data_IF_572471416367
#
_entry.id   IF_572471416367
#
_cell.length_a   1.000
_cell.length_b   1.000
_cell.length_c   1.000
_cell.angle_alpha   90.00
_cell.angle_beta   90.00
_cell.angle_gamma   90.00
#
_symmetry.space_group_name_H-M   'P 1'
#
loop_
_entity.id
_entity.type
_entity.pdbx_description
1 polymer ?
#
# COMPACT_ATOMS: atom_id res chain seq x y z
N UNK A 1 -8.68 -29.07 -77.56
CA UNK A 1 -9.66 -29.70 -76.73
C UNK A 1 -9.20 -29.42 -74.99
N UNK A 2 -9.84 -28.22 -75.14
CA UNK A 2 -9.23 -27.65 -73.85
C UNK A 2 -10.78 -27.86 -72.52
N UNK A 3 -10.10 -28.36 -71.75
CA UNK A 3 -10.87 -28.76 -70.33
C UNK A 3 -10.66 -27.43 -69.37
N UNK A 4 -12.30 -27.09 -69.70
CA UNK A 4 -12.81 -25.65 -68.51
C UNK A 4 -13.27 -26.84 -67.23
N UNK A 5 -11.86 -26.86 -66.19
CA UNK A 5 -11.58 -27.17 -64.95
C UNK A 5 -11.64 -25.98 -64.12
N UNK A 6 -12.92 -25.17 -63.51
CA UNK A 6 -13.09 -24.26 -62.41
C UNK A 6 -14.42 -23.58 -62.36
N UNK A 7 -14.46 -23.90 -61.31
CA UNK A 7 -15.76 -23.08 -60.44
C UNK A 7 -15.73 -24.02 -59.02
N UNK A 8 -15.81 -24.56 -59.04
CA UNK A 8 -16.15 -25.54 -57.17
C UNK A 8 -14.69 -25.18 -56.21
N UNK A 9 -13.42 -24.98 -56.66
CA UNK A 9 -12.38 -24.83 -56.08
C UNK A 9 -13.00 -23.03 -55.36
N UNK A 10 -12.31 -22.38 -56.42
CA UNK A 10 -12.45 -20.65 -55.71
C UNK A 10 -13.80 -20.55 -54.92
N UNK A 11 -14.86 -21.16 -54.87
CA UNK A 11 -15.84 -20.53 -53.48
C UNK A 11 -15.86 -21.29 -52.51
N UNK A 12 -14.78 -22.75 -52.64
CA UNK A 12 -14.48 -22.66 -51.13
C UNK A 12 -13.58 -22.38 -50.24
N UNK A 13 -12.63 -21.33 -51.58
CA UNK A 13 -11.28 -20.71 -50.71
C UNK A 13 -11.96 -19.46 -49.87
N UNK A 14 -12.89 -18.75 -50.81
CA UNK A 14 -13.29 -17.93 -50.25
C UNK A 14 -14.01 -17.88 -49.09
N UNK A 15 -14.41 -18.89 -49.00
CA UNK A 15 -15.77 -19.70 -47.64
C UNK A 15 -14.11 -19.64 -46.25
N UNK A 16 -13.49 -19.95 -46.66
CA UNK A 16 -12.48 -20.79 -45.94
C UNK A 16 -12.15 -19.21 -45.83
N UNK A 17 -11.13 -18.01 -46.33
CA UNK A 17 -10.83 -16.68 -45.62
C UNK A 17 -11.86 -15.72 -45.40
N UNK A 18 -12.87 -15.79 -45.71
CA UNK A 18 -13.90 -15.11 -44.48
C UNK A 18 -14.45 -15.67 -43.15
N UNK A 19 -13.93 -16.80 -43.31
CA UNK A 19 -14.30 -17.43 -41.84
C UNK A 19 -12.95 -17.17 -41.11
N UNK A 20 -11.93 -17.06 -41.82
CA UNK A 20 -10.54 -16.94 -41.33
C UNK A 20 -10.30 -15.72 -40.44
N UNK A 21 -11.07 -14.39 -41.63
CA UNK A 21 -11.13 -13.07 -41.92
C UNK A 21 -12.23 -13.10 -40.22
N UNK A 22 -12.56 -13.23 -39.98
CA UNK A 22 -14.02 -13.33 -38.66
C UNK A 22 -13.16 -13.70 -37.92
N UNK A 23 -12.60 -14.94 -37.30
CA UNK A 23 -11.90 -15.29 -36.72
C UNK A 23 -10.36 -14.71 -36.08
N UNK A 24 -9.78 -14.16 -36.92
CA UNK A 24 -8.63 -13.01 -36.31
C UNK A 24 -9.16 -11.56 -36.27
N UNK A 25 -10.31 -11.34 -36.61
CA UNK A 25 -11.38 -10.01 -36.02
C UNK A 25 -11.77 -9.94 -34.55
N UNK A 26 -12.30 -11.17 -34.46
CA UNK A 26 -12.77 -11.40 -33.29
C UNK A 26 -11.44 -11.85 -32.43
N UNK A 27 -10.37 -12.44 -32.28
CA UNK A 27 -9.27 -12.38 -31.78
C UNK A 27 -8.60 -11.34 -31.59
N UNK A 28 -8.61 -10.02 -32.45
CA UNK A 28 -8.29 -9.19 -32.18
C UNK A 28 -9.23 -8.22 -31.27
N UNK A 29 -10.42 -8.01 -31.23
CA UNK A 29 -11.11 -7.25 -30.06
C UNK A 29 -10.85 -8.24 -28.74
N UNK A 30 -10.59 -9.82 -28.93
CA UNK A 30 -10.18 -10.20 -27.47
C UNK A 30 -8.80 -9.45 -26.83
N UNK A 31 -8.52 -9.32 -27.80
CA UNK A 31 -7.01 -9.11 -27.52
C UNK A 31 -6.73 -7.23 -26.67
N UNK A 32 -7.30 -6.80 -27.60
CA UNK A 32 -7.85 -5.25 -27.65
C UNK A 32 -8.84 -5.29 -25.65
N UNK A 33 -9.58 -5.97 -25.66
CA UNK A 33 -9.96 -6.06 -24.43
C UNK A 33 -9.70 -6.12 -23.09
N UNK A 34 -8.50 -7.36 -23.40
CA UNK A 34 -7.54 -8.14 -21.92
C UNK A 34 -6.42 -6.69 -22.19
N UNK A 35 -5.95 -6.29 -23.01
CA UNK A 35 -4.99 -5.13 -22.36
C UNK A 35 -5.65 -3.91 -22.31
N UNK A 36 -6.93 -3.57 -22.74
CA UNK A 36 -7.38 -2.36 -21.48
C UNK A 36 -7.60 -2.60 -20.33
N UNK A 37 -8.11 -3.87 -20.26
CA UNK A 37 -8.83 -4.34 -18.75
C UNK A 37 -7.39 -4.53 -17.79
N UNK A 38 -5.92 -4.85 -18.20
CA UNK A 38 -5.20 -5.20 -17.81
C UNK A 38 -4.54 -3.91 -17.58
N UNK A 39 -4.24 -2.13 -18.00
CA UNK A 39 -3.78 -1.66 -18.42
C UNK A 39 -5.05 -0.68 -17.14
N UNK A 40 -5.95 -1.34 -17.25
CA UNK A 40 -7.05 -0.20 -16.36
C UNK A 40 -6.68 -0.86 -15.08
N UNK A 41 -6.57 -2.16 -14.57
CA UNK A 41 -6.23 -2.67 -13.44
C UNK A 41 -5.09 -2.16 -12.82
N UNK A 42 -3.64 -2.06 -13.69
CA UNK A 42 -2.78 -1.40 -13.40
C UNK A 42 -2.49 -0.34 -12.93
N UNK A 43 -3.09 0.82 -13.67
CA UNK A 43 -3.53 2.16 -13.50
C UNK A 43 -4.39 2.16 -12.01
N UNK A 44 -5.40 1.58 -11.83
CA UNK A 44 -5.85 1.25 -10.23
C UNK A 44 -4.83 0.80 -9.24
N UNK A 45 -4.19 0.19 -9.22
CA UNK A 45 -2.58 -0.26 -8.38
C UNK A 45 -2.16 0.71 -7.90
N UNK A 46 -1.42 1.19 -9.11
CA UNK A 46 -0.51 2.31 -8.67
C UNK A 46 -1.38 3.66 -7.58
N UNK A 47 -2.30 3.44 -8.16
CA UNK A 47 -2.81 5.35 -7.57
C UNK A 47 -3.60 4.55 -6.27
N UNK A 48 -3.87 3.34 -6.06
CA UNK A 48 -4.16 2.87 -4.87
C UNK A 48 -2.91 2.40 -3.82
N UNK A 49 -1.83 2.37 -4.22
CA UNK A 49 -0.05 2.07 -3.71
C UNK A 49 0.24 3.68 -2.99
N UNK A 50 -0.03 4.75 -4.00
CA UNK A 50 0.12 5.82 -3.84
C UNK A 50 -0.54 6.20 -2.87
N UNK A 51 -2.00 6.29 -2.54
CA UNK A 51 -2.73 6.85 -1.76
C UNK A 51 -2.62 5.80 -0.32
N UNK A 52 -2.31 4.25 -0.42
CA UNK A 52 -1.54 4.22 0.86
C UNK A 52 -0.26 4.56 1.98
N UNK A 53 0.57 4.82 0.90
CA UNK A 53 1.86 5.29 1.14
C UNK A 53 1.79 6.89 1.56
N UNK A 54 1.32 7.62 1.07
CA UNK A 54 0.69 9.13 1.70
C UNK A 54 0.01 8.84 2.73
N UNK A 55 -1.07 8.10 3.41
CA UNK A 55 -1.89 7.75 4.18
C UNK A 55 -1.20 7.44 5.45
N UNK A 56 0.10 6.26 5.46
CA UNK A 56 0.97 6.09 6.05
C UNK A 56 2.21 7.10 6.31
N UNK A 57 2.43 8.15 5.47
CA UNK A 57 3.35 8.91 5.89
C UNK A 57 3.19 10.03 6.59
N UNK A 58 1.14 10.02 6.06
CA UNK A 58 0.72 11.25 7.42
C UNK A 58 0.28 10.77 8.60
N UNK A 59 0.02 9.17 9.00
CA UNK A 59 0.33 8.67 10.04
C UNK A 59 1.15 8.87 10.56
N UNK A 60 2.35 8.24 10.36
CA UNK A 60 3.88 8.80 10.90
C UNK A 60 4.10 10.32 11.19
N UNK A 61 3.94 10.98 10.59
CA UNK A 61 4.28 12.34 11.17
C UNK A 61 3.35 12.69 12.05
N UNK A 62 2.21 12.39 12.09
CA UNK A 62 0.79 12.68 13.42
C UNK A 62 1.67 11.80 14.44
N UNK A 63 1.78 10.75 14.49
CA UNK A 63 2.68 10.09 15.72
C UNK A 63 3.58 10.58 16.27
N UNK A 64 4.49 11.28 15.41
CA UNK A 64 5.75 12.25 15.70
C UNK A 64 5.44 13.35 16.19
N UNK A 65 4.42 14.47 15.75
CA UNK A 65 3.98 15.50 16.11
C UNK A 65 3.43 14.87 17.89
N UNK A 66 2.64 13.71 17.60
CA UNK A 66 2.09 13.85 19.53
C UNK A 66 2.75 13.30 20.41
N UNK A 67 4.32 12.46 19.85
CA UNK A 67 5.40 12.24 20.59
C UNK A 67 5.74 13.43 21.01
N UNK A 68 6.74 14.40 20.31
CA UNK A 68 7.09 15.97 20.79
C UNK A 68 5.90 16.46 21.46
N UNK A 69 4.71 16.51 20.97
CA UNK A 69 3.46 16.92 22.01
C UNK A 69 4.00 16.41 23.67
N UNK A 70 3.53 15.18 23.83
CA UNK A 70 4.39 14.45 24.73
C UNK A 70 5.55 14.70 25.65
N UNK A 71 6.01 14.84 24.76
CA UNK A 71 8.01 14.78 25.22
C UNK A 71 7.63 16.31 25.98
N UNK A 72 7.04 17.87 25.31
CA UNK A 72 6.87 18.71 26.01
C UNK A 72 5.70 19.46 27.08
N UNK A 73 4.71 18.17 27.04
CA UNK A 73 3.73 18.99 28.41
C UNK A 73 4.54 18.20 29.77
N UNK A 74 3.92 18.94 30.33
CA UNK A 74 4.21 19.01 32.14
C UNK A 74 2.86 18.40 32.52
N UNK A 75 2.71 17.39 32.23
CA UNK A 75 1.61 16.42 33.44
C UNK A 75 0.29 15.85 33.34
N UNK A 76 -0.44 16.79 32.90
CA UNK A 76 -2.05 16.63 33.17
C UNK A 76 -2.70 16.19 31.56
N UNK A 77 -2.18 15.92 30.49
CA UNK A 77 -2.55 15.51 29.42
C UNK A 77 -1.52 14.57 28.69
N UNK A 78 -0.54 13.87 29.37
CA UNK A 78 0.11 12.65 29.23
C UNK A 78 -0.46 10.94 28.79
N UNK A 79 -1.55 11.18 29.32
CA UNK A 79 -2.25 10.22 28.96
C UNK A 79 -3.12 10.05 27.49
N UNK A 80 -3.69 11.46 27.00
CA UNK A 80 -4.24 11.62 25.90
C UNK A 80 -3.26 11.67 25.55
N UNK A 81 -2.12 12.17 25.22
CA UNK A 81 -1.55 11.97 24.26
C UNK A 81 -0.51 10.73 23.72
N UNK A 82 -0.65 9.77 25.22
CA UNK A 82 -0.08 8.39 24.82
C UNK A 82 -1.01 7.88 23.97
N UNK A 83 -2.20 8.22 24.50
CA UNK A 83 -3.62 7.41 23.25
C UNK A 83 -3.25 8.16 22.06
N UNK A 84 -3.49 9.40 21.89
CA UNK A 84 -2.91 10.00 20.14
C UNK A 84 -1.95 8.88 19.61
N UNK A 85 -0.67 8.82 20.36
CA UNK A 85 0.21 7.94 19.48
C UNK A 85 -0.07 7.17 19.38
N UNK A 86 -0.61 5.99 20.14
CA UNK A 86 -1.11 4.77 20.12
C UNK A 86 -2.25 4.49 19.11
N UNK A 87 -3.22 5.68 18.59
CA UNK A 87 -4.15 5.61 17.86
C UNK A 87 -3.39 5.62 16.13
N UNK A 88 -2.52 6.61 16.02
CA UNK A 88 -1.42 6.34 14.62
C UNK A 88 -1.07 5.34 14.62
N UNK A 89 -0.03 5.08 15.63
CA UNK A 89 0.73 3.53 15.24
C UNK A 89 -0.71 1.95 15.31
N UNK A 90 -1.26 2.06 15.48
CA UNK A 90 -2.39 1.49 15.27
C UNK A 90 -3.43 1.51 13.76
N UNK A 91 -3.24 2.98 13.58
CA UNK A 91 -3.37 3.17 11.53
C UNK A 91 -2.95 2.95 11.27
N UNK A 92 -1.33 2.68 11.21
CA UNK A 92 -0.21 2.12 10.59
C UNK A 92 -0.15 0.76 10.67
N UNK A 93 -0.28 -0.27 11.46
CA UNK A 93 -0.66 -1.94 11.34
C UNK A 93 -2.17 -1.77 10.38
N UNK A 94 -3.23 -1.24 10.80
CA UNK A 94 -4.57 -1.36 9.85
C UNK A 94 -3.81 -1.24 8.43
N UNK A 95 -3.31 0.25 7.93
CA UNK A 95 -2.48 0.15 6.31
C UNK A 95 -1.68 -1.34 6.19
N UNK A 96 -0.58 -1.41 6.91
CA UNK A 96 -0.13 -3.21 6.44
C UNK A 96 -0.77 -4.07 5.87
N UNK A 97 -1.77 -3.99 7.15
CA UNK A 97 -2.93 -5.00 6.85
C UNK A 97 -3.94 -4.90 5.71
N UNK A 98 -4.04 -3.77 5.11
CA UNK A 98 -4.94 -3.30 3.85
C UNK A 98 -3.87 -3.74 2.58
N UNK A 99 -2.81 -3.38 3.02
CA UNK A 99 -1.99 -3.25 1.73
C UNK A 99 -1.35 -5.23 1.85
N UNK A 100 -1.22 -5.78 2.66
CA UNK A 100 -0.47 -7.13 2.51
C UNK A 100 -2.04 -7.99 1.74
N UNK A 101 -3.69 -7.48 2.40
CA UNK A 101 -4.80 -8.14 1.80
C UNK A 101 -5.11 -7.94 0.24
N UNK A 102 -4.50 -6.45 -0.41
CA UNK A 102 -4.43 -5.70 -1.44
C UNK A 102 -3.51 -6.18 -2.93
N UNK A 103 -1.98 -6.26 -2.11
CA UNK A 103 -1.19 -6.84 -3.01
C UNK A 103 -0.57 -8.09 -2.74
N UNK A 104 -0.77 -9.02 -1.50
CA UNK A 104 -0.43 -10.08 -1.01
C UNK A 104 0.06 -9.87 0.32
N UNK A 105 0.36 -11.32 0.86
CA UNK A 105 1.05 -11.60 2.18
C UNK A 105 2.11 -11.19 2.23
N UNK A 106 3.07 -10.69 1.75
CA UNK A 106 4.71 -9.85 2.02
C UNK A 106 4.67 -8.73 1.26
N UNK A 107 3.72 -7.92 1.16
CA UNK A 107 3.72 -6.62 1.02
C UNK A 107 3.57 -5.70 2.49
N UNK A 108 4.64 -5.19 3.29
CA UNK A 108 4.41 -4.35 3.94
C UNK A 108 5.22 -2.73 4.30
N UNK A 109 3.91 -1.73 4.48
CA UNK A 109 4.71 -0.33 4.24
C UNK A 109 5.70 0.02 5.42
N UNK A 110 5.33 -0.31 7.01
CA UNK A 110 6.50 -0.62 7.90
C UNK A 110 6.59 -1.60 8.06
N UNK A 111 7.58 -2.48 8.31
CA UNK A 111 7.96 -3.46 9.47
C UNK A 111 7.20 -3.53 10.57
N UNK A 112 6.41 -4.20 10.71
CA UNK A 112 6.05 -4.74 11.76
C UNK A 112 6.52 -5.19 13.41
N UNK A 113 7.74 -5.32 13.05
CA UNK A 113 8.55 -5.21 14.48
C UNK A 113 9.12 -4.15 15.36
N UNK A 114 9.30 -2.92 14.21
CA UNK A 114 9.12 -1.44 14.84
C UNK A 114 7.74 -0.81 15.27
N UNK A 115 6.69 -1.24 14.53
CA UNK A 115 4.91 -1.11 15.39
C UNK A 115 5.21 -1.78 16.29
N UNK A 116 4.89 -3.20 16.67
CA UNK A 116 5.69 -3.63 17.86
C UNK A 116 6.34 -3.48 18.98
N UNK A 117 7.19 -2.86 18.55
CA UNK A 117 7.99 -1.99 19.42
C UNK A 117 7.43 -0.86 20.41
N UNK A 118 7.03 -0.16 19.23
CA UNK A 118 6.27 0.83 19.57
C UNK A 118 4.83 1.18 20.30
N UNK A 119 4.09 -0.01 19.92
CA UNK A 119 3.23 -0.32 21.16
C UNK A 119 3.72 -1.05 22.46
N UNK A 120 4.89 -1.83 22.17
CA UNK A 120 5.29 -2.03 23.77
C UNK A 120 5.91 -0.81 24.97
N UNK A 121 6.75 -0.19 23.89
CA UNK A 121 7.09 1.32 24.84
C UNK A 121 5.88 1.79 25.63
N UNK A 122 4.90 2.23 24.47
CA UNK A 122 3.52 3.18 25.38
C UNK A 122 2.82 1.93 26.10
N UNK A 123 3.01 0.55 26.35
CA UNK A 123 2.86 0.23 27.22
C UNK A 123 3.42 0.16 28.50
N UNK A 124 4.71 0.48 28.59
CA UNK A 124 5.33 0.27 29.48
C UNK A 124 5.18 1.90 29.85
N UNK A 125 5.11 2.41 29.05
CA UNK A 125 4.76 4.49 29.50
C UNK A 125 4.08 4.44 30.31
N UNK A 126 2.14 3.63 29.95
CA UNK A 126 1.20 3.98 30.58
C UNK A 126 1.38 3.09 32.23
N UNK A 127 1.86 1.76 32.39
CA UNK A 127 1.85 1.56 33.07
C UNK A 127 2.85 2.17 34.25
N UNK A 128 4.00 2.87 33.68
CA UNK A 128 4.39 3.67 34.86
C UNK A 128 4.17 5.14 34.90
N UNK A 129 2.95 5.42 34.04
CA UNK A 129 1.84 6.74 34.76
C UNK A 129 1.32 6.03 35.52
N UNK A 130 0.57 4.96 35.81
CA UNK A 130 -0.47 4.68 36.32
C UNK A 130 -0.01 4.19 37.86
N UNK A 131 1.89 3.84 37.94
CA UNK A 131 2.51 3.97 38.71
C UNK A 131 2.90 5.16 39.92
N UNK A 132 3.00 6.43 38.75
CA UNK A 132 2.94 8.13 39.23
C UNK A 132 4.71 7.89 38.69
N UNK A 133 5.37 6.78 38.40
CA UNK A 133 6.36 6.92 37.90
C UNK A 133 7.32 7.70 36.92
N UNK A 134 8.34 8.19 36.55
CA UNK A 134 8.56 9.42 36.15
C UNK A 134 8.76 7.91 34.80
N UNK A 135 8.66 9.08 33.35
CA UNK A 135 8.24 8.71 31.95
C UNK A 135 9.67 9.30 30.86
N UNK A 136 10.51 10.08 31.46
CA UNK A 136 11.39 10.75 30.73
C UNK A 136 12.14 9.12 29.96
N UNK A 137 12.39 8.14 30.15
CA UNK A 137 12.97 7.03 29.56
C UNK A 137 12.43 6.72 28.20
N UNK A 138 11.16 6.15 28.65
CA UNK A 138 10.19 5.87 27.73
C UNK A 138 9.49 6.63 26.85
N UNK A 139 9.51 8.05 27.17
CA UNK A 139 9.42 9.00 26.25
C UNK A 139 10.44 9.49 25.07
N UNK A 140 11.69 8.99 25.38
CA UNK A 140 13.00 9.35 24.38
C UNK A 140 13.14 8.10 23.89
N UNK A 141 12.64 6.92 24.34
CA UNK A 141 12.73 5.65 23.16
C UNK A 141 11.70 5.47 22.45
N UNK A 142 10.18 5.82 22.99
CA UNK A 142 9.06 6.25 21.66
C UNK A 142 9.64 7.10 21.22
N UNK A 143 10.01 8.47 21.19
CA UNK A 143 10.32 9.46 19.96
C UNK A 143 11.10 8.38 19.34
N UNK A 144 12.66 8.02 19.72
CA UNK A 144 13.56 7.35 18.75
C UNK A 144 13.06 6.00 17.90
N UNK A 145 11.88 5.51 18.31
CA UNK A 145 11.42 4.69 17.28
C UNK A 145 10.17 5.45 16.68
N UNK A 146 9.39 6.15 16.36
CA UNK A 146 8.75 6.43 15.84
C UNK A 146 9.50 7.77 15.15
N UNK A 147 10.49 8.46 15.20
CA UNK A 147 11.57 8.88 14.31
C UNK A 147 12.23 8.06 13.11
N UNK A 148 12.54 6.54 13.75
CA UNK A 148 12.83 5.86 13.15
C UNK A 148 11.97 5.23 11.45
N UNK A 149 10.51 5.35 11.80
CA UNK A 149 9.53 4.99 11.33
C UNK A 149 9.46 5.79 10.07
N UNK A 150 9.35 7.28 10.68
CA UNK A 150 9.53 8.99 9.84
C UNK A 150 10.40 8.78 8.83
N UNK A 151 11.64 8.55 9.55
CA UNK A 151 12.97 8.30 8.23
C UNK A 151 12.86 7.22 7.30
N UNK A 152 13.01 6.28 7.74
CA UNK A 152 11.74 4.94 6.89
C UNK A 152 11.31 5.71 5.63
N UNK A 153 10.11 6.60 6.02
CA UNK A 153 9.09 6.84 4.77
C UNK A 153 10.07 8.46 3.79
N UNK A 154 10.85 9.11 4.82
CA UNK A 154 11.78 10.15 3.76
C UNK A 154 12.69 9.28 2.91
N UNK A 155 13.07 8.50 3.27
CA UNK A 155 13.88 7.29 2.69
C UNK A 155 13.86 6.86 1.27
N UNK A 156 12.46 6.19 1.27
CA UNK A 156 11.87 5.81 0.25
C UNK A 156 11.01 6.96 -0.91
N UNK A 157 10.54 8.17 -0.37
CA UNK A 157 10.45 9.22 -1.04
C UNK A 157 11.27 9.88 -1.83
N UNK A 158 12.55 9.87 -1.12
CA UNK A 158 14.30 10.65 -1.92
C UNK A 158 14.10 9.11 -2.80
N UNK A 159 14.05 7.92 -2.88
CA UNK A 159 14.29 7.22 -3.91
C UNK A 159 13.63 6.66 -4.94
N UNK A 160 12.73 7.25 -4.91
CA UNK A 160 11.13 7.42 -5.99
C UNK A 160 11.67 8.80 -7.04
N UNK A 161 12.58 9.85 -6.60
CA UNK A 161 12.99 11.06 -7.10
C UNK A 161 14.02 10.82 -7.51
#
# INVERSE_FOLDING_TARGET
MYSFQTGAGRRKTQKTVRILSVVVFVLAIALIGVTVSYLHASGVSRTTSDALMARATNEANEAQTAVYRLTQSSGTNTMTLLSNVRSHIYALQCLNTLAANIYGAGTVIVDGSMLTACIATLDTAEQRLQAGNVLTSSMTELRDEVDAIVALFSAMENAEN
#
